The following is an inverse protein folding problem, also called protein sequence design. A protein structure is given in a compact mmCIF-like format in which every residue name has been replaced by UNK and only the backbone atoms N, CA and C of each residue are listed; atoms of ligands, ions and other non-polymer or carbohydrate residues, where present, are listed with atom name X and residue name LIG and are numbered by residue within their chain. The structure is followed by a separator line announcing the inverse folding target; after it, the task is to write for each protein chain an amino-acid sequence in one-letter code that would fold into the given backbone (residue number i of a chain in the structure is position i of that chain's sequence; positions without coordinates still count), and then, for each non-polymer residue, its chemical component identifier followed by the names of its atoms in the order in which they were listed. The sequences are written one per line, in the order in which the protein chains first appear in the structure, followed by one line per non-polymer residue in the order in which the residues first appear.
data_IF_030056798209
#
_entry.id   IF_030056798209
#
_cell.length_a   1.000
_cell.length_b   1.000
_cell.length_c   1.000
_cell.angle_alpha   90.00
_cell.angle_beta   90.00
_cell.angle_gamma   90.00
#
_symmetry.space_group_name_H-M   'P 1'
#
loop_
_entity.id
_entity.type
_entity.pdbx_description
1 polymer ?
#
# COMPACT_ATOMS: atom_id res chain seq x y z
N UNK A 1 -11.60 38.63 15.01
CA UNK A 1 -11.95 39.07 13.91
C UNK A 1 -11.98 38.02 13.05
N UNK A 2 -12.51 36.49 12.20
CA UNK A 2 -12.09 35.97 11.40
C UNK A 2 -11.92 36.39 10.13
N UNK A 3 -10.85 36.67 10.10
CA UNK A 3 -11.32 38.12 8.88
C UNK A 3 -11.06 37.43 7.24
N UNK A 4 -11.27 36.88 6.73
CA UNK A 4 -11.53 36.15 5.16
C UNK A 4 -12.56 34.79 5.17
N UNK A 5 -13.43 35.02 4.46
CA UNK A 5 -13.97 33.84 3.71
C UNK A 5 -12.68 33.02 3.17
N UNK A 6 -12.93 31.59 2.86
CA UNK A 6 -12.16 30.84 2.67
C UNK A 6 -12.03 31.01 0.77
N UNK A 7 -13.03 31.87 0.27
CA UNK A 7 -13.14 31.96 -1.44
C UNK A 7 -12.12 33.50 -1.58
N UNK A 8 -12.32 34.33 -0.38
CA UNK A 8 -11.26 35.09 -0.98
C UNK A 8 -9.92 35.76 -0.67
N UNK A 9 -9.22 34.70 0.53
CA UNK A 9 -8.05 34.89 0.51
C UNK A 9 -7.70 33.27 1.58
N UNK A 10 -7.03 32.64 0.50
CA UNK A 10 -7.33 30.80 1.23
C UNK A 10 -6.09 30.83 1.90
N UNK A 11 -4.52 31.90 1.56
CA UNK A 11 -3.35 31.60 2.05
C UNK A 11 -3.91 32.67 4.05
N UNK A 12 -4.33 33.23 3.72
CA UNK A 12 -4.27 33.87 5.10
C UNK A 12 -5.56 33.56 6.00
N UNK A 13 -6.32 32.88 5.24
CA UNK A 13 -7.20 31.65 6.18
C UNK A 13 -6.89 30.73 7.03
N UNK A 14 -5.85 30.08 5.97
CA UNK A 14 -5.46 28.83 6.84
C UNK A 14 -4.33 29.32 7.76
N UNK A 15 -3.45 30.24 7.66
CA UNK A 15 -2.62 30.70 8.66
C UNK A 15 -2.86 31.48 10.01
N UNK A 16 -4.53 31.90 9.91
CA UNK A 16 -5.51 32.19 10.81
C UNK A 16 -5.97 31.08 11.65
N UNK A 17 -6.43 29.96 10.67
CA UNK A 17 -7.10 28.74 11.40
C UNK A 17 -5.94 27.88 12.14
N UNK A 18 -4.82 27.89 11.59
CA UNK A 18 -3.32 27.26 12.44
C UNK A 18 -3.39 27.47 13.70
N UNK A 19 -3.48 29.28 14.40
CA UNK A 19 -3.22 29.73 15.70
C UNK A 19 -5.15 30.01 16.35
N UNK A 20 -6.11 30.39 15.97
CA UNK A 20 -7.24 30.18 16.25
C UNK A 20 -7.93 29.09 16.77
N UNK A 21 -8.07 27.57 15.62
CA UNK A 21 -8.69 26.41 15.72
C UNK A 21 -7.73 25.47 16.00
N UNK A 22 -6.78 25.45 16.54
CA UNK A 22 -5.56 24.42 15.74
C UNK A 22 -6.33 22.74 15.88
N UNK A 23 -7.01 22.60 16.62
CA UNK A 23 -7.46 21.21 17.08
C UNK A 23 -8.07 20.92 15.56
N UNK A 24 -9.16 21.48 14.88
CA UNK A 24 -9.55 21.36 13.78
C UNK A 24 -8.57 21.27 12.22
N UNK A 25 -7.68 22.37 12.29
CA UNK A 25 -6.93 22.57 11.60
C UNK A 25 -5.76 21.34 11.23
N UNK A 26 -5.29 21.07 12.03
CA UNK A 26 -4.15 20.14 12.34
C UNK A 26 -4.88 18.21 12.10
N UNK A 27 -5.94 18.17 12.45
CA UNK A 27 -6.41 16.79 12.01
C UNK A 27 -6.78 16.83 10.37
N UNK A 28 -7.33 18.05 10.16
CA UNK A 28 -7.23 17.76 8.80
C UNK A 28 -6.31 17.30 7.80
N UNK A 29 -4.75 18.30 8.52
CA UNK A 29 -3.95 18.16 7.36
C UNK A 29 -3.27 17.23 7.68
N UNK A 30 -3.53 16.21 8.86
CA UNK A 30 -2.60 14.97 9.55
C UNK A 30 -3.54 13.85 8.49
N UNK A 31 -4.92 13.74 8.67
CA UNK A 31 -5.83 13.24 8.08
C UNK A 31 -5.56 13.28 6.70
N UNK A 32 -5.22 14.13 5.94
CA UNK A 32 -4.91 14.04 4.36
C UNK A 32 -3.23 13.92 4.54
N UNK A 33 -2.22 13.84 4.82
CA UNK A 33 -1.30 13.03 4.79
C UNK A 33 -1.11 12.04 4.56
N UNK A 34 -1.95 11.23 5.15
CA UNK A 34 -2.36 9.54 4.92
C UNK A 34 -2.27 8.61 3.27
N UNK A 35 -3.35 9.88 2.93
CA UNK A 35 -3.75 9.38 2.02
C UNK A 35 -2.75 9.66 0.28
N UNK A 36 -1.88 11.26 0.96
CA UNK A 36 -1.20 11.44 -0.15
C UNK A 36 0.08 10.15 -0.23
N UNK A 37 0.56 10.25 1.30
CA UNK A 37 1.15 9.34 0.85
C UNK A 37 1.29 7.97 0.48
N UNK A 38 0.55 7.33 0.74
CA UNK A 38 0.19 6.00 0.03
C UNK A 38 -0.51 6.32 -1.72
N UNK A 39 -0.38 7.36 -2.23
CA UNK A 39 -0.21 7.82 -3.48
C UNK A 39 0.73 7.86 -4.04
N UNK A 40 1.32 8.94 -3.20
CA UNK A 40 3.04 9.62 -3.43
C UNK A 40 4.29 8.19 -2.86
N UNK A 41 4.55 7.92 -2.16
CA UNK A 41 5.16 6.70 -1.41
C UNK A 41 5.68 5.70 -3.18
N UNK A 42 4.79 4.58 -3.40
CA UNK A 42 4.46 3.85 -4.45
C UNK A 42 5.29 4.02 -5.51
N UNK A 43 5.38 5.55 -6.41
CA UNK A 43 5.81 4.96 -7.26
C UNK A 43 7.03 5.75 -7.33
N UNK A 44 7.28 6.57 -5.99
CA UNK A 44 9.12 7.06 -5.74
C UNK A 44 9.98 5.28 -5.57
N UNK A 45 9.12 4.71 -4.28
CA UNK A 45 9.81 3.04 -4.12
C UNK A 45 10.34 2.33 -5.58
N UNK A 46 9.54 2.20 -6.41
CA UNK A 46 9.32 1.25 -8.08
C UNK A 46 10.25 2.49 -8.65
N UNK A 47 10.49 3.63 -8.66
CA UNK A 47 11.35 4.38 -9.38
C UNK A 47 12.89 3.71 -8.57
N UNK A 48 13.13 4.01 -7.60
CA UNK A 48 14.04 3.68 -6.43
C UNK A 48 15.19 2.46 -6.79
N UNK A 49 14.41 1.32 -7.47
CA UNK A 49 14.64 -0.09 -7.30
C UNK A 49 14.20 -1.08 -6.96
N UNK A 50 13.06 -0.66 -6.01
CA UNK A 50 12.11 -1.53 -5.42
C UNK A 50 10.86 -2.38 -6.08
N UNK A 51 11.53 -3.61 -6.51
CA UNK A 51 10.67 -4.34 -7.61
C UNK A 51 9.15 -4.93 -7.03
N UNK A 52 8.54 -5.71 -7.31
CA UNK A 52 7.56 -5.91 -6.98
C UNK A 52 7.86 -7.29 -6.17
N UNK A 53 7.92 -7.62 -5.10
CA UNK A 53 8.54 -8.42 -4.58
C UNK A 53 7.28 -9.80 -5.09
N UNK A 54 7.97 -11.24 -5.60
CA UNK A 54 7.37 -12.53 -5.81
C UNK A 54 6.76 -12.80 -4.76
N UNK A 55 5.39 -13.41 -5.13
CA UNK A 55 4.15 -13.53 -4.55
C UNK A 55 4.63 -15.14 -3.60
N UNK A 56 5.17 -15.07 -2.46
CA UNK A 56 5.03 -16.32 -1.84
C UNK A 56 4.00 -17.30 -2.40
N UNK A 57 4.13 -18.33 -2.61
CA UNK A 57 2.77 -19.01 -2.42
C UNK A 57 2.23 -19.90 -1.16
N UNK A 58 0.88 -19.53 -1.71
CA UNK A 58 -0.41 -19.56 -0.32
C UNK A 58 -0.56 -21.14 -0.23
N UNK A 59 -0.28 -21.87 -1.26
CA UNK A 59 -0.48 -23.25 -1.39
C UNK A 59 0.83 -23.89 -1.21
N UNK A 60 0.74 -25.09 -0.25
CA UNK A 60 1.62 -26.02 -0.39
C UNK A 60 1.46 -27.08 -1.75
N UNK A 61 2.93 -27.02 -2.55
CA UNK A 61 2.56 -28.31 -3.66
C UNK A 61 2.45 -29.42 -3.44
N UNK A 62 1.14 -30.13 -2.36
CA UNK A 62 1.34 -31.36 -2.18
C UNK A 62 0.55 -32.31 -2.67
N UNK A 63 0.17 -31.85 -4.12
CA UNK A 63 -0.76 -32.74 -4.76
C UNK A 63 0.05 -33.25 -6.58
N UNK A 64 0.88 -32.39 -6.89
CA UNK A 64 1.19 -32.12 -7.62
C UNK A 64 2.85 -33.10 -7.82
N UNK A 65 3.58 -33.41 -6.57
CA UNK A 65 4.73 -34.17 -6.72
C UNK A 65 4.38 -35.77 -6.07
N UNK A 66 3.36 -35.86 -4.88
CA UNK A 66 3.33 -37.66 -4.51
C UNK A 66 2.21 -38.24 -5.77
N UNK A 67 1.62 -37.84 -6.32
CA UNK A 67 0.86 -38.72 -7.63
C UNK A 67 2.13 -38.49 -8.68
N UNK A 68 2.95 -37.61 -8.96
CA UNK A 68 3.75 -38.27 -10.30
C UNK A 68 4.89 -38.73 -9.85
N UNK A 69 5.08 -39.07 -8.85
CA UNK A 69 6.45 -39.94 -8.01
C UNK A 69 5.69 -41.37 -8.17
N UNK A 70 4.46 -41.31 -7.36
CA UNK A 70 3.75 -42.71 -7.45
C UNK A 70 3.75 -43.05 -8.50
N UNK A 71 3.21 -42.62 -9.72
CA UNK A 71 2.81 -43.19 -11.26
C UNK A 71 4.23 -43.24 -12.18
N UNK A 72 5.52 -42.57 -11.26
CA UNK A 72 6.66 -43.17 -11.67
C UNK A 72 7.37 -44.20 -10.87
N UNK A 73 6.70 -44.79 -9.68
CA UNK A 73 7.12 -45.65 -9.00
C UNK A 73 6.39 -46.92 -9.65
N UNK A 74 5.09 -46.84 -9.71
CA UNK A 74 4.05 -48.12 -10.55
C UNK A 74 4.89 -48.42 -11.70
N UNK A 75 4.84 -47.20 -12.74
CA UNK A 75 5.79 -47.66 -14.11
C UNK A 75 6.87 -48.06 -14.08
N UNK A 76 7.65 -47.80 -13.22
CA UNK A 76 9.38 -48.66 -12.98
C UNK A 76 8.20 -50.22 -12.84
N UNK A 77 7.61 -50.00 -11.36
CA UNK A 77 7.64 -51.68 -11.29
C UNK A 77 6.64 -52.46 -12.13
N UNK A 78 6.23 -51.68 -13.14
CA UNK A 78 5.52 -52.74 -14.10
C UNK A 78 6.01 -52.98 -15.37
N UNK A 79 7.52 -52.59 -15.29
CA UNK A 79 8.52 -53.32 -16.39
C UNK A 79 9.71 -53.79 -16.02
N UNK A 80 9.84 -53.87 -14.56
CA UNK A 80 10.88 -55.38 -13.81
C UNK A 80 10.44 -56.06 -13.66
#
# INVERSE_FOLDING_TARGET
MAPVGFWSTPFQYMHWAARAKPAIFWSLVIGGIGPVMVAVVPPIRHRLGDGPRQQIPLTYPSTCTLLSVVMRVIRVSAYG
#
